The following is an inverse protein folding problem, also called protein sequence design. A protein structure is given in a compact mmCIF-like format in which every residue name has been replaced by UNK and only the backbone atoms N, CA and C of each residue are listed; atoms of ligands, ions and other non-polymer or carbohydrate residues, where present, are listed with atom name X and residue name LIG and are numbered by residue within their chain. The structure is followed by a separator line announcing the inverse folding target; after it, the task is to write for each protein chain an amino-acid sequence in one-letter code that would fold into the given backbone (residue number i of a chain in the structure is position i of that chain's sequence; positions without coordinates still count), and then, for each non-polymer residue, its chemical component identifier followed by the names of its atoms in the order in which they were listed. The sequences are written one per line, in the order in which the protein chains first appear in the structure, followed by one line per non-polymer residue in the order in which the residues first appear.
data_IF_223251167825
#
_entry.id   IF_223251167825
#
_cell.length_a   1.000
_cell.length_b   1.000
_cell.length_c   1.000
_cell.angle_alpha   90.00
_cell.angle_beta   90.00
_cell.angle_gamma   90.00
#
_symmetry.space_group_name_H-M   'P 1'
#
loop_
_entity.id
_entity.type
_entity.pdbx_description
1 polymer ?
#
# COMPACT_ATOMS: atom_id res chain seq x y z
N UNK A 1 -19.81 -3.59 -23.15
CA UNK A 1 -19.09 -4.66 -23.42
C UNK A 1 -18.11 -5.35 -22.59
N UNK A 2 -18.41 -6.82 -21.95
CA UNK A 2 -17.56 -7.50 -21.26
C UNK A 2 -16.20 -7.46 -21.83
N UNK A 3 -15.08 -7.18 -21.41
CA UNK A 3 -13.40 -7.14 -21.59
C UNK A 3 -12.90 -8.64 -21.39
N UNK A 4 -12.77 -9.50 -22.46
CA UNK A 4 -12.48 -11.19 -21.48
C UNK A 4 -10.75 -11.00 -22.41
N UNK A 5 -10.11 -12.04 -21.64
CA UNK A 5 -8.88 -12.39 -21.93
C UNK A 5 -8.68 -13.81 -22.12
N UNK A 6 -7.70 -14.71 -23.41
CA UNK A 6 -7.44 -15.61 -22.77
C UNK A 6 -6.21 -16.21 -22.22
N UNK A 7 -6.42 -16.90 -20.95
CA UNK A 7 -5.19 -17.74 -20.04
C UNK A 7 -5.49 -19.10 -20.33
N UNK A 8 -4.28 -19.68 -20.75
CA UNK A 8 -3.99 -21.10 -21.81
C UNK A 8 -5.62 -21.02 -22.33
N UNK A 9 -6.47 -22.31 -22.54
CA UNK A 9 -7.48 -22.95 -23.03
C UNK A 9 -8.69 -21.94 -22.14
N UNK A 10 -8.59 -21.22 -21.56
CA UNK A 10 -9.88 -20.60 -20.43
C UNK A 10 -10.01 -19.24 -20.83
N UNK A 11 -11.02 -18.74 -21.18
CA UNK A 11 -11.31 -17.21 -21.33
C UNK A 11 -11.80 -16.83 -19.62
N UNK A 12 -11.07 -16.18 -19.35
CA UNK A 12 -11.32 -14.93 -17.91
C UNK A 12 -12.36 -13.07 -18.54
N UNK A 13 -12.75 -13.15 -17.47
CA UNK A 13 -13.06 -11.86 -17.33
C UNK A 13 -12.78 -10.84 -16.76
N UNK A 14 -12.17 -9.71 -17.20
CA UNK A 14 -11.41 -8.45 -17.10
C UNK A 14 -13.02 -7.73 -16.30
N UNK A 15 -12.27 -7.97 -14.75
CA UNK A 15 -13.01 -6.92 -13.47
C UNK A 15 -13.02 -5.63 -13.84
N UNK A 16 -12.11 -5.22 -13.80
CA UNK A 16 -11.59 -3.61 -14.18
C UNK A 16 -9.72 -3.67 -14.58
N UNK A 17 -9.88 -2.31 -15.03
CA UNK A 17 -8.54 -1.77 -15.12
C UNK A 17 -8.42 -0.75 -14.61
N UNK A 18 -6.55 -0.64 -14.34
CA UNK A 18 -5.96 0.19 -13.75
C UNK A 18 -4.37 0.82 -14.38
N UNK A 19 -4.21 1.99 -14.24
CA UNK A 19 -2.85 2.16 -14.52
C UNK A 19 -1.79 1.86 -14.12
N UNK A 20 -1.88 1.59 -12.53
CA UNK A 20 -1.17 1.03 -11.64
C UNK A 20 -2.01 -0.09 -10.49
N UNK A 21 -0.88 -1.46 -10.60
CA UNK A 21 -1.42 -2.78 -9.69
C UNK A 21 -0.28 -2.63 -8.67
N UNK A 22 -0.34 -2.30 -7.91
CA UNK A 22 0.63 -2.92 -7.05
C UNK A 22 0.19 -4.46 -5.87
N UNK A 23 1.46 -4.98 -6.33
CA UNK A 23 1.20 -6.45 -5.59
C UNK A 23 1.73 -6.81 -4.16
N UNK A 24 0.90 -6.42 -2.94
CA UNK A 24 1.09 -6.28 -1.81
C UNK A 24 1.46 -4.91 -1.22
N UNK A 25 0.84 -5.00 0.01
CA UNK A 25 0.43 -3.27 0.80
C UNK A 25 1.24 -3.33 1.58
N UNK A 26 2.39 -3.86 1.40
CA UNK A 26 3.87 -4.03 2.43
C UNK A 26 3.96 -2.26 3.32
N UNK A 27 5.32 -2.14 3.30
CA UNK A 27 5.83 -0.75 4.10
C UNK A 27 5.95 -0.05 2.40
N UNK A 28 6.71 -0.94 2.05
CA UNK A 28 7.14 -0.25 0.04
C UNK A 28 5.50 -0.34 -0.64
N UNK A 29 4.65 -1.61 -0.70
CA UNK A 29 3.59 -1.35 -0.98
C UNK A 29 2.63 -0.26 -1.37
N UNK A 30 2.83 0.04 0.25
CA UNK A 30 1.54 1.28 0.57
C UNK A 30 2.11 2.23 0.20
N UNK A 31 3.33 2.58 0.38
CA UNK A 31 4.01 4.06 -0.34
C UNK A 31 3.96 4.33 -1.88
N UNK A 32 4.57 3.11 -2.20
CA UNK A 32 3.99 3.28 -3.92
C UNK A 32 2.70 3.28 -4.20
N UNK A 33 1.37 2.80 -3.66
CA UNK A 33 0.10 2.73 -3.69
C UNK A 33 -0.25 4.53 -3.93
N UNK A 34 -0.07 4.96 -2.25
CA UNK A 34 -0.18 6.60 -2.05
C UNK A 34 0.57 7.21 -3.06
N UNK A 35 1.98 6.93 -3.36
CA UNK A 35 2.39 8.07 -4.58
C UNK A 35 1.53 7.72 -6.10
N UNK A 36 1.72 6.60 -6.12
CA UNK A 36 0.48 6.39 -7.93
C UNK A 36 -0.94 6.90 -7.48
N UNK A 37 -1.61 6.58 -6.56
CA UNK A 37 -2.52 7.10 -5.97
C UNK A 37 -2.90 9.12 -6.19
N UNK A 38 -1.74 9.61 -5.23
CA UNK A 38 -1.70 11.10 -5.10
C UNK A 38 -1.14 11.70 -6.81
N UNK A 39 -0.89 11.08 -7.26
CA UNK A 39 -0.43 11.75 -8.74
C UNK A 39 -1.45 11.62 -9.76
N UNK A 40 -2.64 11.13 -9.22
CA UNK A 40 -3.65 11.17 -10.30
C UNK A 40 -3.79 9.88 -10.99
N UNK A 41 -3.06 8.66 -10.88
CA UNK A 41 -3.39 7.51 -11.35
C UNK A 41 -4.55 6.57 -10.80
N UNK A 42 -5.07 5.87 -11.88
CA UNK A 42 -5.92 4.91 -11.06
C UNK A 42 -5.09 3.21 -10.83
N UNK A 43 -5.17 3.62 -9.51
CA UNK A 43 -4.26 2.77 -8.59
C UNK A 43 -4.95 1.39 -7.63
N UNK A 44 -4.62 0.55 -7.76
CA UNK A 44 -5.39 -0.53 -6.78
C UNK A 44 -3.91 -1.17 -6.35
N UNK A 45 -4.23 -1.38 -4.82
CA UNK A 45 -3.11 -2.30 -4.37
C UNK A 45 -4.10 -3.79 -3.87
N UNK A 46 -3.20 -4.71 -4.13
CA UNK A 46 -3.74 -6.26 -3.95
C UNK A 46 -2.71 -6.62 -2.70
N UNK A 47 -3.20 -7.31 -1.39
CA UNK A 47 -2.81 -7.98 -0.95
C UNK A 47 -3.53 -8.98 -0.04
N UNK A 48 -2.47 -9.98 0.34
CA UNK A 48 -3.29 -10.94 1.37
C UNK A 48 -3.36 -11.05 2.84
N UNK A 49 -2.96 -9.93 3.55
CA UNK A 49 -3.42 -9.65 4.23
C UNK A 49 -4.50 -8.55 4.35
N UNK A 50 -5.09 -7.87 5.26
CA UNK A 50 -6.68 -7.49 5.84
C UNK A 50 -6.20 -6.05 6.08
N UNK A 51 -4.99 -5.25 5.99
CA UNK A 51 -4.36 -4.27 6.25
C UNK A 51 -3.17 -3.55 5.91
N UNK A 52 -3.17 -2.67 5.29
CA UNK A 52 -1.66 -1.98 4.78
C UNK A 52 -0.30 -1.97 6.14
N UNK A 53 0.68 -1.82 5.56
CA UNK A 53 1.83 -1.57 6.42
C UNK A 53 2.95 -3.08 6.55
N UNK A 54 2.19 -3.89 5.89
CA UNK A 54 3.28 -5.39 5.96
C UNK A 54 3.72 -5.65 7.88
N UNK A 55 5.02 -5.68 8.09
CA UNK A 55 6.13 -6.11 8.80
C UNK A 55 5.55 -5.16 10.25
N UNK A 56 5.54 -3.99 9.72
CA UNK A 56 4.76 -2.65 10.89
C UNK A 56 3.44 -2.70 11.11
N UNK A 57 2.71 -3.53 10.82
CA UNK A 57 0.93 -3.53 11.02
C UNK A 57 0.83 -5.22 11.18
N UNK A 58 0.85 -5.75 10.47
CA UNK A 58 0.91 -7.17 10.52
C UNK A 58 1.51 -7.48 11.27
N UNK A 59 2.83 -7.90 11.28
CA UNK A 59 4.05 -8.40 12.73
C UNK A 59 3.91 -7.50 14.05
N UNK A 60 3.99 -6.50 14.09
CA UNK A 60 3.83 -5.57 14.90
C UNK A 60 5.37 -5.14 15.80
N UNK A 61 5.88 -4.84 14.01
CA UNK A 61 6.99 -4.49 14.22
C UNK A 61 7.32 -2.83 14.40
N UNK A 62 6.82 -2.46 15.14
CA UNK A 62 6.36 -1.06 16.18
C UNK A 62 7.46 0.17 15.94
N UNK A 63 8.85 -0.16 16.37
CA UNK A 63 10.04 0.78 16.50
C UNK A 63 10.27 1.27 14.69
N UNK A 64 10.13 2.88 14.64
CA UNK A 64 10.52 3.19 13.50
C UNK A 64 11.62 3.45 13.67
N UNK A 65 12.74 2.56 12.52
CA UNK A 65 14.27 2.47 12.39
C UNK A 65 14.68 4.35 12.37
N UNK A 66 15.87 4.51 12.96
CA UNK A 66 16.45 5.37 11.96
C UNK A 66 17.05 5.37 10.77
N UNK A 67 16.56 6.28 10.16
CA UNK A 67 17.15 6.57 8.55
C UNK A 67 18.21 7.81 8.94
N UNK A 68 19.33 7.57 8.33
CA UNK A 68 20.67 8.27 7.71
C UNK A 68 20.61 9.22 6.22
N UNK A 69 19.34 8.96 5.54
CA UNK A 69 18.72 9.55 4.57
C UNK A 69 17.67 10.61 4.90
N UNK A 70 17.59 11.72 3.76
CA UNK A 70 16.88 12.68 3.54
C UNK A 70 15.15 11.86 4.03
N UNK A 71 14.37 11.90 4.14
CA UNK A 71 12.94 11.34 4.27
C UNK A 71 11.88 11.72 3.24
N UNK A 72 11.66 11.38 2.72
CA UNK A 72 10.68 11.35 1.60
C UNK A 72 9.16 12.30 1.81
N UNK A 73 9.05 12.71 1.19
CA UNK A 73 7.39 13.38 1.48
C UNK A 73 6.66 12.55 2.21
N UNK A 74 6.43 11.44 1.58
CA UNK A 74 5.12 10.24 2.37
C UNK A 74 5.46 9.67 3.62
N UNK A 75 7.13 10.03 3.99
CA UNK A 75 7.27 10.02 5.59
C UNK A 75 6.52 10.89 5.90
N UNK A 76 6.51 11.90 6.05
CA UNK A 76 5.87 13.13 6.59
C UNK A 76 4.42 13.19 6.65
N UNK A 77 3.71 12.57 5.27
CA UNK A 77 2.32 12.57 5.44
C UNK A 77 1.69 11.62 6.08
N UNK A 78 2.60 10.64 6.24
CA UNK A 78 2.71 9.34 6.58
C UNK A 78 2.34 9.79 8.62
N UNK A 79 3.17 10.12 9.29
CA UNK A 79 3.80 10.83 10.38
C UNK A 79 2.50 11.78 10.64
N UNK A 80 2.19 12.46 10.12
CA UNK A 80 1.18 13.59 10.28
C UNK A 80 -0.33 13.01 10.23
N UNK A 81 -0.55 11.94 9.03
CA UNK A 81 -1.95 11.45 9.37
C UNK A 81 -1.80 10.35 10.50
N UNK A 82 -0.84 9.64 10.95
CA UNK A 82 -0.82 8.87 12.02
C UNK A 82 -0.65 9.60 13.39
N UNK A 83 -1.02 11.16 13.64
CA UNK A 83 -1.21 11.97 14.59
C UNK A 83 -2.52 11.77 14.94
N UNK A 84 -3.35 11.59 13.82
CA UNK A 84 -4.85 11.74 14.46
C UNK A 84 -5.66 9.99 14.79
N UNK A 85 -4.60 9.31 14.27
CA UNK A 85 -5.24 8.02 15.13
C UNK A 85 -4.60 7.51 16.34
N UNK A 86 -2.83 8.17 16.79
CA UNK A 86 -2.74 7.76 17.67
C UNK A 86 -1.28 8.29 17.69
N UNK A 87 -0.80 8.91 19.17
CA UNK A 87 0.86 8.96 19.15
C UNK A 87 1.81 8.32 18.89
N UNK A 88 3.11 8.73 18.05
CA UNK A 88 4.24 8.41 18.23
C UNK A 88 4.93 8.60 19.37
N UNK A 89 5.55 7.46 19.99
CA UNK A 89 5.78 8.13 21.20
C UNK A 89 7.35 8.35 21.25
N UNK A 90 8.44 9.11 21.59
CA UNK A 90 9.77 9.03 21.54
C UNK A 90 10.31 8.12 22.73
N UNK A 91 11.21 6.96 22.51
CA UNK A 91 11.62 6.60 23.62
C UNK A 91 12.69 7.37 24.41
N UNK A 92 12.64 7.96 25.76
CA UNK A 92 13.34 8.23 26.60
C UNK A 92 14.73 8.88 26.11
N UNK A 93 15.39 10.09 24.92
CA UNK A 93 16.05 10.58 24.90
C UNK A 93 16.37 9.87 23.29
N UNK A 94 16.74 8.68 22.97
CA UNK A 94 16.74 8.15 21.67
C UNK A 94 15.89 8.66 20.54
N UNK A 95 16.35 8.77 19.65
CA UNK A 95 15.76 9.22 18.26
C UNK A 95 15.11 8.29 17.78
N UNK A 96 14.82 7.32 18.26
CA UNK A 96 13.95 6.04 17.67
C UNK A 96 12.37 6.16 18.27
N UNK A 97 11.47 6.25 17.28
CA UNK A 97 10.28 6.60 17.68
C UNK A 97 9.35 5.10 17.37
N UNK A 98 8.17 5.03 18.67
CA UNK A 98 7.53 4.05 18.24
C UNK A 98 5.92 4.26 18.14
N UNK A 99 5.30 3.16 17.58
CA UNK A 99 3.87 4.07 17.07
C UNK A 99 3.28 3.06 17.24
N UNK A 100 1.89 2.83 16.91
CA UNK A 100 0.51 2.29 17.12
C UNK A 100 0.73 1.08 15.70
N UNK A 101 0.50 0.29 15.73
CA UNK A 101 0.38 -0.90 14.53
C UNK A 101 -0.83 -0.64 13.88
N UNK A 102 -2.18 -0.20 14.88
CA UNK A 102 -3.35 0.24 13.99
C UNK A 102 -3.20 1.46 13.40
N UNK A 103 -2.88 2.32 14.27
CA UNK A 103 -2.34 3.76 13.45
C UNK A 103 -2.07 3.99 12.58
N UNK A 104 -0.45 3.21 12.32
CA UNK A 104 -0.58 2.96 11.30
C UNK A 104 -0.61 2.57 10.17
N UNK A 105 -1.63 1.07 10.27
CA UNK A 105 -2.77 0.66 9.38
C UNK A 105 -3.79 1.89 8.84
N UNK A 106 -4.31 2.65 9.49
CA UNK A 106 -5.38 3.77 9.61
C UNK A 106 -4.53 4.54 9.10
N UNK A 107 -3.95 5.11 9.12
CA UNK A 107 -3.31 6.45 8.29
C UNK A 107 -2.90 5.99 6.59
N UNK A 108 -2.24 4.43 6.66
CA UNK A 108 -1.74 4.44 5.30
C UNK A 108 -3.09 4.26 4.49
N UNK A 109 -3.94 3.59 4.95
CA UNK A 109 -5.28 3.15 4.31
C UNK A 109 -6.04 4.85 4.15
N UNK A 110 -6.18 5.10 5.04
CA UNK A 110 -6.92 6.98 4.80
C UNK A 110 -6.30 7.91 3.98
N UNK A 111 -4.68 7.83 4.08
CA UNK A 111 -4.32 8.53 2.95
C UNK A 111 -3.87 7.87 1.77
N UNK A 112 -3.80 6.92 1.20
CA UNK A 112 -4.13 5.96 0.11
C UNK A 112 -5.72 6.22 -0.60
N UNK A 113 -6.60 5.83 0.48
CA UNK A 113 -8.02 5.99 -0.24
C UNK A 113 -8.76 7.35 -0.27
N UNK A 114 -8.35 8.30 0.51
CA UNK A 114 -8.57 9.50 0.16
C UNK A 114 -7.84 10.11 -1.32
N UNK A 115 -6.78 9.77 -1.40
CA UNK A 115 -6.36 9.95 -3.15
C UNK A 115 -7.32 9.19 -4.34
N UNK A 116 -8.11 8.42 -4.02
CA UNK A 116 -8.76 7.50 -4.91
C UNK A 116 -8.23 6.03 -5.25
N UNK A 117 -7.25 5.74 -4.61
CA UNK A 117 -6.90 4.62 -4.18
C UNK A 117 -7.99 3.49 -3.84
N UNK A 118 -7.61 2.23 -4.30
CA UNK A 118 -8.60 1.32 -4.53
C UNK A 118 -7.61 -0.32 -3.37
N UNK A 119 -8.69 -0.99 -2.71
CA UNK A 119 -7.70 -1.46 -1.92
C UNK A 119 -8.72 -3.46 -2.31
N UNK A 120 -7.93 -4.07 -2.50
CA UNK A 120 -8.21 -5.51 -2.98
C UNK A 120 -7.59 -6.27 -1.76
N UNK A 121 -8.23 -6.75 -0.33
CA UNK A 121 -7.91 -7.36 0.75
C UNK A 121 -8.03 -9.05 0.18
N UNK A 122 -7.52 -9.69 1.01
CA UNK A 122 -7.70 -11.40 1.00
C UNK A 122 -7.72 -11.84 0.12
N UNK A 123 -6.48 -11.43 -1.19
CA UNK A 123 -6.17 -12.16 -2.48
C UNK A 123 -4.75 -12.13 -2.59
N UNK A 124 -4.40 -12.93 -3.66
CA UNK A 124 -3.05 -13.45 -4.09
C UNK A 124 -3.64 -13.46 -5.36
N UNK A 125 -2.31 -12.61 -5.90
CA UNK A 125 -1.65 -13.00 -7.29
C UNK A 125 -1.30 -14.24 -7.77
N UNK A 126 -1.70 -14.94 -8.76
CA UNK A 126 -1.11 -16.18 -8.76
C UNK A 126 -0.62 -16.06 -9.71
N UNK A 127 -1.29 -14.90 -11.59
CA UNK A 127 -0.11 -14.98 -12.32
C UNK A 127 0.00 -13.76 -13.10
N UNK A 128 0.51 -13.18 -14.23
CA UNK A 128 0.67 -12.19 -14.72
C UNK A 128 0.64 -12.69 -16.13
N UNK A 129 -0.39 -12.12 -16.92
CA UNK A 129 -0.43 -12.01 -18.53
C UNK A 129 0.40 -10.76 -19.03
N UNK A 130 1.15 -11.48 -19.82
CA UNK A 130 2.16 -10.38 -20.60
C UNK A 130 1.88 -10.82 -22.13
N UNK A 131 1.04 -9.49 -22.79
CA UNK A 131 0.97 -9.28 -24.26
C UNK A 131 1.51 -8.05 -24.90
N UNK A 132 2.70 -8.00 -25.44
CA UNK A 132 3.90 -6.68 -26.23
C UNK A 132 4.33 -6.04 -25.27
N UNK A 133 4.73 -6.90 -24.14
CA UNK A 133 5.50 -6.20 -23.17
C UNK A 133 4.81 -5.15 -22.29
N UNK A 134 3.37 -5.55 -21.77
CA UNK A 134 2.39 -5.09 -21.63
C UNK A 134 1.75 -5.95 -20.30
N UNK A 135 1.04 -5.49 -18.97
CA UNK A 135 0.32 -6.46 -18.10
C UNK A 135 -1.24 -6.50 -18.99
N UNK A 136 -1.72 -7.52 -19.10
CA UNK A 136 -2.78 -7.45 -19.31
C UNK A 136 -4.33 -7.73 -17.91
#
# INVERSE_FOLDING_TARGET
METKIQYGSRELKVLKTYDTVIVGGGSAGSSAGYTSAKNGFSTLIIDKAIRLGGSATNALVTPMMRSFTNHHQNFYDLENEMKKYGETRDQHGTAQKWFSAEAMADAWESLYTSCGGELLYDASVCDVILENQKIK
#
